data_IF_296065065410
#
_entry.id   IF_296065065410
#
_cell.length_a   1.000
_cell.length_b   1.000
_cell.length_c   1.000
_cell.angle_alpha   90.00
_cell.angle_beta   90.00
_cell.angle_gamma   90.00
#
_symmetry.space_group_name_H-M   'P 1'
#
loop_
_entity.id
_entity.type
_entity.pdbx_description
1 polymer ?
#
# COMPACT_ATOMS: atom_id res chain seq x y z
N UNK A 1 -22.52 -1.91 18.45
CA UNK A 1 -22.62 -2.00 16.78
C UNK A 1 -22.27 -3.23 16.06
N UNK A 2 -22.93 -3.87 15.64
CA UNK A 2 -22.68 -5.11 15.04
C UNK A 2 -22.70 -4.32 13.31
N UNK A 3 -23.18 -3.21 13.26
CA UNK A 3 -22.77 -3.02 11.54
C UNK A 3 -22.97 -1.68 11.18
N UNK A 4 -21.60 -1.11 10.30
CA UNK A 4 -21.31 -0.30 9.72
C UNK A 4 -22.35 0.11 8.57
N UNK A 5 -23.25 0.89 8.57
CA UNK A 5 -24.50 1.45 7.99
C UNK A 5 -24.47 1.32 6.04
N UNK A 6 -24.31 2.43 5.49
CA UNK A 6 -24.35 1.98 4.14
C UNK A 6 -22.73 2.56 4.19
N UNK A 7 -21.78 2.00 3.49
CA UNK A 7 -20.01 2.35 3.82
C UNK A 7 -20.19 3.00 2.66
N UNK A 8 -20.79 3.20 1.34
CA UNK A 8 -20.28 3.64 0.43
C UNK A 8 -19.92 4.21 0.03
N UNK A 9 -20.26 5.70 0.73
CA UNK A 9 -19.01 6.58 1.28
C UNK A 9 -18.07 6.63 2.25
N UNK A 10 -17.47 5.60 2.67
CA UNK A 10 -16.47 5.17 3.61
C UNK A 10 -15.21 5.71 2.20
N UNK A 11 -14.27 6.74 2.89
CA UNK A 11 -13.14 7.06 1.93
C UNK A 11 -12.04 6.85 2.90
N UNK A 12 -11.91 6.86 4.06
CA UNK A 12 -10.63 6.63 5.29
C UNK A 12 -11.15 5.52 5.96
N UNK A 13 -10.34 4.70 6.27
CA UNK A 13 -10.67 4.10 7.78
C UNK A 13 -8.95 3.70 8.17
N UNK A 14 -9.15 3.85 9.67
CA UNK A 14 -8.31 4.09 10.21
C UNK A 14 -7.36 2.89 10.82
N UNK A 15 -6.08 2.49 11.30
CA UNK A 15 -5.36 1.35 11.91
C UNK A 15 -6.31 0.52 12.92
N UNK A 16 -6.58 -0.54 12.86
CA UNK A 16 -7.52 -1.39 13.70
C UNK A 16 -8.93 -0.82 14.25
N UNK A 17 -8.96 0.28 13.47
CA UNK A 17 -10.60 0.76 13.83
C UNK A 17 -11.80 -0.22 14.20
N UNK A 18 -11.37 -1.63 13.65
CA UNK A 18 -12.34 -2.26 13.35
C UNK A 18 -11.85 -3.94 13.65
N UNK A 19 -10.81 -3.96 14.45
CA UNK A 19 -9.87 -5.04 15.56
C UNK A 19 -11.21 -5.54 16.15
N UNK A 20 -11.24 -6.85 16.43
CA UNK A 20 -12.31 -7.54 16.77
C UNK A 20 -13.74 -7.32 17.15
N UNK A 21 -13.86 -6.69 16.10
CA UNK A 21 -15.40 -6.60 16.13
C UNK A 21 -15.97 -7.68 15.15
N UNK A 22 -17.39 -7.93 15.51
CA UNK A 22 -18.18 -8.80 14.88
C UNK A 22 -19.16 -8.34 13.66
N UNK A 23 -18.15 -6.88 12.93
CA UNK A 23 -18.59 -6.56 11.62
C UNK A 23 -17.17 -7.23 10.82
N UNK A 24 -16.38 -7.26 11.53
CA UNK A 24 -15.37 -7.34 10.68
C UNK A 24 -15.02 -9.17 10.57
N UNK A 25 -15.87 -9.45 11.81
CA UNK A 25 -15.53 -11.12 11.62
C UNK A 25 -16.57 -11.77 10.56
N UNK A 26 -17.42 -11.06 10.23
CA UNK A 26 -18.87 -11.08 8.94
C UNK A 26 -18.88 -10.71 7.87
N UNK A 27 -18.16 -9.75 6.94
CA UNK A 27 -17.77 -9.48 6.14
C UNK A 27 -16.95 -10.59 5.17
N UNK A 28 -17.40 -10.60 4.03
CA UNK A 28 -17.20 -11.38 3.13
C UNK A 28 -15.68 -10.48 2.67
N UNK A 29 -14.69 -11.90 1.43
CA UNK A 29 -13.42 -11.54 0.45
C UNK A 29 -13.45 -11.23 -0.40
N UNK A 30 -13.26 -10.13 -0.76
CA UNK A 30 -12.70 -10.40 -2.30
C UNK A 30 -11.16 -10.73 -2.39
N UNK A 31 -11.25 -11.79 -2.86
CA UNK A 31 -10.07 -12.47 -3.46
C UNK A 31 -9.09 -12.30 -2.31
N UNK A 32 -9.60 -12.84 -1.43
CA UNK A 32 -9.14 -13.40 0.05
C UNK A 32 -8.75 -11.89 1.21
N UNK A 33 -8.95 -10.48 0.53
CA UNK A 33 -9.22 -9.66 0.95
C UNK A 33 -10.68 -8.97 1.83
N UNK A 34 -9.92 -8.33 2.46
CA UNK A 34 -11.39 -7.47 3.74
C UNK A 34 -11.58 -5.87 3.18
N UNK A 35 -12.92 -5.74 2.77
CA UNK A 35 -12.95 -4.31 2.48
C UNK A 35 -13.77 -3.58 3.23
N UNK A 36 -14.30 -2.13 3.79
CA UNK A 36 -15.30 -1.50 4.11
C UNK A 36 -15.46 -0.23 3.11
N UNK A 37 -16.71 -0.70 2.58
CA UNK A 37 -16.80 -0.06 1.26
C UNK A 37 -15.79 0.29 0.10
N UNK A 38 -15.31 0.99 0.01
CA UNK A 38 -14.08 1.31 -1.22
C UNK A 38 -12.68 0.66 -0.71
N UNK A 39 -12.39 0.66 0.58
CA UNK A 39 -10.94 0.66 1.65
C UNK A 39 -10.47 -0.72 1.86
N UNK A 40 -9.74 -0.50 1.27
CA UNK A 40 -9.49 -2.29 0.95
C UNK A 40 -8.32 -2.05 2.91
N UNK A 41 -8.83 -3.21 3.96
CA UNK A 41 -8.46 -2.95 5.24
C UNK A 41 -6.98 -3.97 5.42
N UNK A 42 -7.62 -5.25 4.90
CA UNK A 42 -6.44 -6.40 5.08
C UNK A 42 -6.78 -7.16 4.16
N UNK A 43 -5.83 -7.62 3.47
CA UNK A 43 -5.50 -9.35 2.98
C UNK A 43 -5.19 -10.17 3.91
N UNK A 44 -5.87 -11.18 3.99
CA UNK A 44 -5.83 -12.65 4.90
C UNK A 44 -4.91 -13.53 3.87
N UNK A 45 -4.95 -13.64 2.75
CA UNK A 45 -4.13 -14.72 1.98
C UNK A 45 -3.03 -14.63 1.95
N UNK A 46 -2.16 -14.57 2.99
CA UNK A 46 -0.85 -14.41 2.77
C UNK A 46 0.04 -15.49 1.87
N UNK A 47 -0.66 -16.26 1.45
CA UNK A 47 0.36 -17.44 0.20
C UNK A 47 -0.08 -16.72 -1.54
N UNK A 48 -0.96 -15.92 -1.39
CA UNK A 48 -1.28 -15.68 -3.00
C UNK A 48 -0.13 -14.66 -3.18
N UNK A 49 -0.11 -14.29 -4.68
CA UNK A 49 0.97 -14.14 -5.34
C UNK A 49 0.25 -12.82 -6.51
N UNK A 50 -1.03 -13.05 -6.52
CA UNK A 50 -1.34 -12.39 -7.94
C UNK A 50 -3.35 -12.02 -6.98
N UNK A 51 -3.23 -11.46 -6.24
CA UNK A 51 -4.53 -10.79 -5.60
C UNK A 51 -5.31 -9.12 -6.71
N UNK A 52 -6.18 -9.66 -6.58
CA UNK A 52 -7.12 -8.79 -7.81
C UNK A 52 -7.94 -8.20 -7.00
N UNK A 53 -7.51 -6.62 -7.17
CA UNK A 53 -8.70 -5.49 -5.76
C UNK A 53 -9.76 -5.67 -6.86
N UNK A 54 -10.76 -5.20 -5.77
CA UNK A 54 -12.22 -4.87 -5.92
C UNK A 54 -12.31 -3.80 -7.21
N UNK A 55 -13.42 -3.66 -7.48
CA UNK A 55 -13.43 -2.64 -8.71
C UNK A 55 -13.75 -1.53 -7.50
N UNK A 56 -13.53 -0.23 -8.32
CA UNK A 56 -13.77 1.03 -7.64
C UNK A 56 -12.85 1.06 -6.10
N UNK A 57 -12.03 -0.06 -5.83
CA UNK A 57 -11.16 0.26 -4.65
C UNK A 57 -10.68 2.01 -4.91
N UNK A 58 -10.49 2.70 -3.63
CA UNK A 58 -10.01 3.94 -3.96
C UNK A 58 -8.62 4.39 -2.71
N UNK A 59 -8.90 2.93 -1.98
CA UNK A 59 -7.99 3.09 -0.87
C UNK A 59 -7.27 1.75 -0.13
N UNK A 60 -6.07 1.67 -0.50
CA UNK A 60 -5.69 0.06 0.60
C UNK A 60 -5.17 1.25 1.94
N UNK A 61 -5.45 0.19 2.69
CA UNK A 61 -5.90 0.78 3.66
C UNK A 61 -4.21 0.52 4.32
N UNK A 62 -3.94 1.05 6.13
CA UNK A 62 -2.71 0.65 6.55
C UNK A 62 -2.66 -0.90 6.90
N UNK A 63 -1.35 -1.37 6.89
CA UNK A 63 -1.06 -2.80 6.80
C UNK A 63 -1.73 -3.91 5.79
N UNK A 64 -2.37 -3.19 4.80
CA UNK A 64 -3.26 -4.22 4.21
C UNK A 64 -2.82 -5.17 3.44
N UNK A 65 -1.65 -5.44 2.89
CA UNK A 65 -1.10 -6.61 2.56
C UNK A 65 0.14 -6.92 3.59
N UNK A 66 0.11 -6.29 4.85
CA UNK A 66 1.26 -7.09 5.58
C UNK A 66 1.86 -8.35 5.28
N UNK A 67 3.01 -8.70 5.13
CA UNK A 67 3.38 -10.17 5.46
C UNK A 67 2.79 -11.05 3.89
N UNK A 68 2.54 -10.39 3.03
CA UNK A 68 1.74 -11.26 1.98
C UNK A 68 2.90 -11.58 1.33
N UNK A 69 2.54 -12.60 0.00
CA UNK A 69 3.50 -13.12 -0.85
C UNK A 69 3.48 -12.13 -2.09
N UNK A 70 2.67 -11.75 -2.16
CA UNK A 70 1.94 -10.57 -3.47
C UNK A 70 3.85 -10.84 -4.30
N UNK A 71 3.65 -10.35 -5.46
CA UNK A 71 4.96 -10.81 -6.42
C UNK A 71 4.75 -9.16 -7.34
N UNK A 72 3.53 -9.03 -7.54
CA UNK A 72 3.19 -7.44 -8.40
C UNK A 72 1.69 -7.51 -7.68
N UNK A 73 1.41 -5.92 -7.69
CA UNK A 73 -0.26 -5.83 -7.52
C UNK A 73 -0.82 -4.72 -8.82
N UNK A 74 -2.14 -5.54 -9.42
CA UNK A 74 -2.52 -4.79 -10.69
C UNK A 74 -3.32 -3.76 -9.57
N UNK A 75 -3.15 -2.62 -9.60
CA UNK A 75 -3.87 -1.86 -9.04
C UNK A 75 -4.88 -1.20 -9.47
N UNK A 76 -6.24 -1.49 -9.56
CA UNK A 76 -7.58 -0.95 -9.82
C UNK A 76 -7.50 0.95 -10.25
N UNK A 77 -8.35 0.70 -11.17
CA UNK A 77 -7.88 2.54 -11.29
C UNK A 77 -8.93 3.19 -10.48
N UNK A 78 -8.32 4.39 -10.01
CA UNK A 78 -8.67 5.45 -8.68
C UNK A 78 -8.48 5.53 -7.44
N UNK A 79 -7.30 4.62 -6.65
CA UNK A 79 -6.59 4.15 -6.11
C UNK A 79 -6.20 6.09 -5.65
N UNK A 80 -6.24 5.78 -4.81
CA UNK A 80 -5.93 7.70 -3.89
C UNK A 80 -4.77 7.60 -3.35
N UNK A 81 -4.70 6.52 -2.01
CA UNK A 81 -3.93 6.49 -0.86
C UNK A 81 -3.87 5.16 -0.68
N UNK A 82 -2.29 5.36 -0.25
CA UNK A 82 -1.87 3.65 0.03
C UNK A 82 -1.61 4.26 1.42
N UNK A 83 -1.67 3.34 2.42
CA UNK A 83 -1.82 3.63 3.84
C UNK A 83 0.07 3.39 4.50
N UNK A 84 -0.33 3.83 6.00
CA UNK A 84 1.13 3.57 6.47
C UNK A 84 1.18 1.79 6.39
N UNK A 85 2.48 1.73 6.00
CA UNK A 85 3.17 0.16 5.80
C UNK A 85 2.62 -0.88 5.22
N UNK A 86 1.12 -0.39 4.04
CA UNK A 86 0.52 -1.14 3.34
C UNK A 86 1.46 -2.19 2.99
N UNK A 87 2.44 -2.66 2.64
CA UNK A 87 3.25 -3.72 1.92
C UNK A 87 4.15 -4.25 2.90
N UNK A 88 4.14 -3.98 4.08
CA UNK A 88 5.30 -4.13 5.17
C UNK A 88 5.47 -5.76 4.93
N UNK A 89 6.83 -6.26 5.07
CA UNK A 89 7.41 -7.66 5.09
C UNK A 89 6.96 -8.07 3.94
N UNK A 90 6.64 -7.68 2.54
CA UNK A 90 6.03 -8.10 1.03
C UNK A 90 7.30 -8.92 0.91
N UNK A 91 7.37 -9.88 1.36
CA UNK A 91 9.04 -10.50 1.20
C UNK A 91 9.45 -11.12 -0.35
N UNK A 92 8.12 -11.15 -1.35
CA UNK A 92 7.99 -11.96 -3.15
C UNK A 92 7.96 -10.49 -3.84
N UNK A 93 7.56 -9.14 -3.28
CA UNK A 93 7.47 -8.27 -4.06
C UNK A 93 9.18 -7.87 -4.59
N UNK A 94 8.98 -7.54 -5.67
CA UNK A 94 10.52 -7.48 -6.52
C UNK A 94 10.55 -5.76 -7.14
N UNK A 95 9.34 -5.46 -7.47
CA UNK A 95 9.22 -4.15 -8.16
C UNK A 95 8.05 -3.35 -7.76
N UNK A 96 7.68 -2.08 -7.86
CA UNK A 96 6.77 -1.93 -7.21
C UNK A 96 6.22 -1.02 -8.48
N UNK A 97 5.04 -0.80 -8.84
CA UNK A 97 4.72 0.53 -9.66
C UNK A 97 3.68 1.29 -8.78
N UNK A 98 3.91 2.58 -8.60
CA UNK A 98 2.88 2.92 -8.42
C UNK A 98 1.59 3.36 -8.67
N UNK A 99 0.46 3.45 -9.47
CA UNK A 99 -0.12 3.34 -10.26
C UNK A 99 -0.60 5.08 -10.16
N UNK A 100 -0.76 5.78 -11.58
CA UNK A 100 -1.16 6.45 -11.76
C UNK A 100 -2.87 7.06 -11.26
N UNK A 101 -2.83 8.44 -10.19
CA UNK A 101 -3.79 8.88 -9.62
C UNK A 101 -3.37 8.44 -8.05
N UNK A 102 -3.06 8.17 -7.37
CA UNK A 102 -2.18 7.76 -6.21
C UNK A 102 -2.11 9.47 -5.65
N UNK A 103 -2.42 9.86 -4.71
CA UNK A 103 -2.04 11.42 -4.69
C UNK A 103 -1.29 11.42 -2.90
N UNK A 104 -1.15 10.01 -2.54
CA UNK A 104 -0.95 9.97 -1.20
C UNK A 104 -0.54 8.70 -0.54
N UNK A 105 1.48 8.72 -0.17
CA UNK A 105 1.54 7.61 -0.18
C UNK A 105 1.91 8.13 1.69
N UNK A 106 1.67 6.34 2.43
CA UNK A 106 1.74 6.83 3.95
C UNK A 106 3.51 6.46 4.18
N UNK A 107 3.75 6.82 5.50
CA UNK A 107 4.78 5.94 6.20
C UNK A 107 5.32 4.81 5.73
N UNK A 108 6.26 4.17 5.85
CA UNK A 108 6.84 3.25 5.69
C UNK A 108 6.34 2.22 4.90
N UNK A 109 5.89 2.85 3.69
CA UNK A 109 4.72 1.55 2.85
C UNK A 109 5.15 0.62 2.73
N UNK A 110 6.52 0.60 2.11
CA UNK A 110 7.17 -0.97 1.51
C UNK A 110 8.12 -1.73 2.68
N UNK A 111 8.02 -1.21 3.93
CA UNK A 111 9.20 -1.58 4.91
C UNK A 111 9.18 -3.14 5.04
N UNK A 112 10.67 -3.46 5.29
CA UNK A 112 11.10 -4.56 4.93
C UNK A 112 10.42 -5.68 4.07
N UNK A 113 10.46 -5.14 2.76
CA UNK A 113 10.05 -5.81 1.51
C UNK A 113 12.01 -6.40 0.78
N UNK A 114 12.12 -7.50 1.25
CA UNK A 114 13.39 -7.72 1.55
C UNK A 114 14.29 -7.98 -0.21
N UNK A 115 13.15 -8.00 -1.58
CA UNK A 115 13.20 -8.66 -2.42
C UNK A 115 12.76 -7.65 -3.82
N UNK A 116 12.52 -6.23 -2.89
CA UNK A 116 12.23 -4.89 -3.83
C UNK A 116 13.46 -4.74 -4.05
N UNK A 117 13.26 -4.03 -5.50
CA UNK A 117 14.46 -3.86 -6.31
C UNK A 117 14.48 -2.60 -6.53
N UNK A 118 13.79 -2.30 -7.16
CA UNK A 118 13.20 -0.94 -8.36
C UNK A 118 11.20 -0.56 -7.75
N UNK A 119 11.47 0.51 -7.49
CA UNK A 119 9.99 1.65 -7.32
C UNK A 119 10.06 2.40 -8.52
N UNK A 120 9.08 2.30 -8.96
CA UNK A 120 8.48 4.24 -9.66
C UNK A 120 7.08 4.60 -9.26
N UNK A 121 7.31 5.98 -8.93
CA UNK A 121 6.59 7.02 -8.20
C UNK A 121 5.83 7.42 -9.24
N UNK A 122 4.69 7.58 -9.65
CA UNK A 122 4.16 8.28 -10.97
C UNK A 122 3.99 10.61 -10.74
N UNK A 123 3.80 11.12 -11.54
CA UNK A 123 3.53 12.58 -11.51
C UNK A 123 2.47 12.65 -10.42
N UNK A 124 1.35 12.03 -10.08
CA UNK A 124 0.46 12.02 -9.68
C UNK A 124 0.34 12.41 -7.77
N UNK A 125 1.32 11.74 -7.05
CA UNK A 125 1.79 11.74 -5.97
C UNK A 125 2.22 12.83 -5.72
N UNK A 126 1.07 13.78 -4.95
CA UNK A 126 1.42 14.90 -4.22
C UNK A 126 1.79 15.21 -2.91
N UNK A 127 1.86 13.61 -2.40
CA UNK A 127 2.66 14.13 -0.57
C UNK A 127 2.61 12.96 -0.50
N UNK A 128 3.75 12.57 0.06
CA UNK A 128 4.43 11.50 0.88
C UNK A 128 4.76 11.65 2.79
N UNK A 129 4.46 10.49 2.95
CA UNK A 129 5.08 10.89 4.62
C UNK A 129 6.48 11.12 4.65
N UNK A 130 7.47 10.93 5.77
CA UNK A 130 8.63 10.76 5.87
C UNK A 130 8.89 9.26 6.06
N UNK A 131 10.08 8.87 5.51
CA UNK A 131 10.40 7.59 5.32
C UNK A 131 9.49 6.59 4.25
N UNK A 132 8.49 6.84 3.68
CA UNK A 132 8.01 5.79 2.71
C UNK A 132 8.75 4.22 1.72
N UNK A 133 10.29 4.57 1.87
CA UNK A 133 10.37 3.57 1.77
C UNK A 133 10.89 2.64 2.70
N UNK A 134 11.37 3.02 4.03
CA UNK A 134 11.48 2.23 5.05
C UNK A 134 13.04 1.94 5.83
N UNK A 135 13.44 2.39 7.15
CA UNK A 135 14.74 1.98 7.56
C UNK A 135 15.53 0.84 6.88
N UNK A 136 14.79 -0.49 6.74
CA UNK A 136 15.58 -1.63 6.82
C UNK A 136 15.83 -2.78 5.22
N UNK A 137 15.61 -1.56 4.16
CA UNK A 137 15.00 -1.86 2.91
C UNK A 137 16.20 -1.60 2.30
N UNK A 138 17.41 -0.59 2.52
CA UNK A 138 18.48 0.60 1.78
C UNK A 138 19.49 -0.31 1.26
N UNK A 139 20.11 -1.86 1.60
CA UNK A 139 21.06 -2.45 0.53
C UNK A 139 20.32 -3.41 -0.47
N UNK A 140 19.16 -3.55 -0.73
CA UNK A 140 18.59 -3.92 -1.98
C UNK A 140 17.90 -3.19 -2.86
N UNK A 141 17.59 -2.12 -2.46
CA UNK A 141 17.46 -1.26 -3.89
C UNK A 141 18.67 -0.78 -4.35
N UNK A 142 17.87 -0.68 -6.03
CA UNK A 142 18.79 -0.50 -7.02
C UNK A 142 18.66 1.01 -7.78
N UNK A 143 17.56 0.70 -7.85
CA UNK A 143 16.63 2.32 -8.90
C UNK A 143 14.95 2.85 -8.22
N UNK A 144 15.11 3.66 -7.79
CA UNK A 144 14.09 4.41 -7.62
C UNK A 144 14.04 5.69 -8.13
N UNK A 145 12.32 5.64 -9.18
CA UNK A 145 12.47 6.66 -9.97
C UNK A 145 11.18 7.36 -9.17
N UNK A 146 11.85 8.82 -9.38
CA UNK A 146 10.80 9.87 -8.22
C UNK A 146 10.41 10.75 -9.00
N UNK A 147 9.60 11.45 -9.33
CA UNK A 147 9.07 12.93 -9.44
C UNK A 147 9.91 13.95 -8.85
N UNK A 148 10.25 14.86 -9.70
CA UNK A 148 11.36 16.29 -9.26
C UNK A 148 10.25 17.39 -8.22
N UNK A 149 8.70 17.37 -7.94
CA UNK A 149 8.12 17.88 -7.24
C UNK A 149 8.44 17.43 -5.64
N UNK A 150 8.84 16.07 -5.93
CA UNK A 150 8.74 15.08 -4.56
C UNK A 150 10.29 15.16 -3.86
N UNK A 151 11.14 15.89 -4.90
CA UNK A 151 12.51 16.48 -4.23
C UNK A 151 12.65 16.80 -3.08
N UNK A 152 13.24 16.31 -2.22
CA UNK A 152 13.27 16.70 -0.85
C UNK A 152 12.25 16.10 0.46
N UNK A 153 11.18 15.17 -0.17
CA UNK A 153 10.26 14.87 0.63
C UNK A 153 10.87 13.35 0.93
N UNK A 154 11.52 12.89 0.27
CA UNK A 154 12.26 11.60 0.87
C UNK A 154 13.38 11.90 1.65
N UNK A 155 13.24 10.82 2.97
CA UNK A 155 14.63 11.39 3.66
C UNK A 155 14.88 9.45 3.33
N UNK A 156 16.10 9.88 2.97
CA UNK A 156 16.85 8.15 2.55
C UNK A 156 18.13 8.45 2.97
N UNK A 157 18.29 7.02 4.10
CA UNK A 157 19.39 7.21 4.70
C UNK A 157 20.05 5.49 4.06
N UNK A 158 20.43 5.53 3.11
CA UNK A 158 20.64 4.27 2.24
C UNK A 158 21.33 4.57 1.12
N UNK A 159 21.65 2.68 0.67
CA UNK A 159 22.57 2.59 -0.78
C UNK A 159 22.11 3.28 -1.84
N UNK A 160 20.69 3.07 -2.20
CA UNK A 160 19.94 3.30 -3.33
C UNK A 160 20.14 4.59 -3.99
N UNK A 161 20.24 4.62 -5.62
CA UNK A 161 20.23 5.57 -6.40
C UNK A 161 18.76 5.96 -6.76
N UNK A 162 18.32 7.03 -6.22
CA UNK A 162 17.51 7.69 -6.62
C UNK A 162 17.41 8.67 -7.70
N UNK A 163 16.94 8.17 -8.89
CA UNK A 163 16.82 9.09 -10.04
C UNK A 163 15.51 9.99 -10.33
N UNK A 164 15.61 11.44 -10.12
CA UNK A 164 14.67 12.44 -10.35
C UNK A 164 14.34 12.83 -11.53
N UNK A 165 13.05 12.43 -12.00
CA UNK A 165 12.66 12.98 -13.45
C UNK A 165 11.54 13.75 -13.31
#
# INVERSE_FOLDING_TARGET
>A
MTDIGDSSGVSVVGYNALDDTPWYSSQEEVDGCKYVGNVLIECLDKKKTDIKLKEGTTMIGDLAFEGTKIYSLDFAKGIKIIGYRAFENCSNLSFAVIPDGVEYLGYDVFSSCKNLREIYVPESVERVQVEVFGNGIFDNYKNIAVPNHLSGMFIYNGKARIKYY
#
